data_IF_952348979310
#
_entry.id   IF_952348979310
#
_cell.length_a   1.000
_cell.length_b   1.000
_cell.length_c   1.000
_cell.angle_alpha   90.00
_cell.angle_beta   90.00
_cell.angle_gamma   90.00
#
_symmetry.space_group_name_H-M   'P 1'
#
loop_
_entity.id
_entity.type
_entity.pdbx_description
1 polymer ?
2 non-polymer ?
3 water ?
#
# COMPACT_ATOMS: atom_id res chain seq x y z
N UNK A 2 2.17 -25.59 8.03
CA UNK A 2 1.82 -24.30 7.38
C UNK A 2 2.47 -23.12 8.12
N UNK A 3 2.34 -23.11 9.45
CA UNK A 3 2.96 -22.06 10.26
C UNK A 3 4.48 -22.19 10.18
N UNK A 4 4.97 -23.41 10.39
CA UNK A 4 6.39 -23.72 10.24
C UNK A 4 6.91 -23.39 8.83
N UNK A 5 6.03 -23.48 7.82
CA UNK A 5 6.40 -23.20 6.42
C UNK A 5 6.55 -21.71 6.17
N UNK A 6 5.62 -20.92 6.70
CA UNK A 6 5.64 -19.46 6.51
C UNK A 6 6.91 -18.86 7.14
N UNK A 7 7.32 -19.43 8.27
CA UNK A 7 8.55 -19.00 8.93
C UNK A 7 9.82 -19.41 8.21
N UNK A 8 9.84 -20.65 7.68
CA UNK A 8 10.95 -21.09 6.82
C UNK A 8 11.09 -20.17 5.62
N UNK A 9 9.96 -19.91 4.95
CA UNK A 9 9.88 -18.99 3.82
C UNK A 9 10.39 -17.60 4.19
N UNK A 10 9.90 -17.08 5.30
CA UNK A 10 10.32 -15.78 5.77
C UNK A 10 11.82 -15.76 6.00
N UNK A 11 12.30 -16.76 6.73
CA UNK A 11 13.70 -16.79 7.11
C UNK A 11 14.63 -16.86 5.89
N UNK A 12 14.20 -17.59 4.86
CA UNK A 12 14.93 -17.64 3.60
C UNK A 12 14.95 -16.30 2.85
N UNK A 13 13.77 -15.70 2.68
CA UNK A 13 13.63 -14.38 2.07
C UNK A 13 14.43 -13.32 2.86
N UNK A 14 14.25 -13.33 4.17
CA UNK A 14 14.99 -12.39 5.02
C UNK A 14 16.49 -12.45 4.75
N UNK A 15 17.07 -13.64 4.85
CA UNK A 15 18.50 -13.83 4.58
C UNK A 15 18.88 -13.31 3.20
N UNK A 16 18.02 -13.59 2.22
CA UNK A 16 18.21 -13.11 0.86
C UNK A 16 18.24 -11.59 0.75
N UNK A 17 17.35 -10.92 1.47
CA UNK A 17 17.28 -9.47 1.42
C UNK A 17 18.56 -8.76 1.92
N UNK A 18 19.23 -9.36 2.90
CA UNK A 18 20.49 -8.79 3.40
C UNK A 18 21.68 -9.09 2.45
N UNK A 19 21.54 -10.12 1.62
CA UNK A 19 22.63 -10.63 0.79
C UNK A 19 22.89 -9.87 -0.49
N UNK A 20 21.97 -9.00 -0.87
CA UNK A 20 22.07 -8.31 -2.16
C UNK A 20 21.92 -6.82 -2.07
N UNK A 21 22.07 -6.11 -3.20
CA UNK A 21 21.89 -4.67 -3.21
C UNK A 21 20.41 -4.37 -3.16
N UNK A 22 20.08 -3.11 -2.87
CA UNK A 22 18.68 -2.69 -2.79
C UNK A 22 17.93 -2.88 -4.11
N UNK A 23 18.64 -2.78 -5.22
CA UNK A 23 18.05 -3.01 -6.55
C UNK A 23 17.48 -4.42 -6.65
N UNK A 24 18.18 -5.40 -6.09
CA UNK A 24 17.70 -6.78 -6.04
C UNK A 24 16.38 -6.90 -5.26
N UNK A 25 16.36 -6.29 -4.08
CA UNK A 25 15.20 -6.35 -3.21
C UNK A 25 14.01 -5.68 -3.90
N UNK A 26 14.27 -4.51 -4.51
CA UNK A 26 13.24 -3.77 -5.22
C UNK A 26 12.61 -4.56 -6.37
N UNK A 27 13.46 -5.14 -7.22
CA UNK A 27 13.00 -6.04 -8.29
C UNK A 27 12.12 -7.17 -7.79
N UNK A 28 12.60 -7.87 -6.76
CA UNK A 28 11.88 -8.99 -6.14
C UNK A 28 10.49 -8.56 -5.73
N UNK A 29 10.40 -7.48 -4.95
CA UNK A 29 9.10 -7.01 -4.48
C UNK A 29 8.22 -6.44 -5.58
N UNK A 30 8.84 -5.85 -6.61
CA UNK A 30 8.07 -5.35 -7.77
C UNK A 30 7.40 -6.52 -8.50
N UNK A 31 8.16 -7.59 -8.74
CA UNK A 31 7.67 -8.72 -9.53
C UNK A 31 6.82 -9.66 -8.70
N UNK A 32 7.09 -9.71 -7.39
CA UNK A 32 6.46 -10.65 -6.47
C UNK A 32 6.02 -9.90 -5.21
N UNK A 33 4.95 -9.10 -5.34
CA UNK A 33 4.48 -8.35 -4.18
C UNK A 33 4.01 -9.22 -2.99
N UNK A 34 3.59 -10.46 -3.26
CA UNK A 34 3.22 -11.40 -2.17
C UNK A 34 4.43 -11.69 -1.26
N UNK A 35 5.63 -11.63 -1.82
CA UNK A 35 6.87 -11.76 -1.05
C UNK A 35 7.00 -10.63 -0.03
N UNK A 36 6.50 -9.45 -0.39
CA UNK A 36 6.53 -8.32 0.53
C UNK A 36 5.60 -8.57 1.72
N UNK A 37 4.41 -9.11 1.41
CA UNK A 37 3.47 -9.52 2.43
C UNK A 37 4.08 -10.57 3.36
N UNK A 38 4.76 -11.56 2.78
CA UNK A 38 5.44 -12.59 3.55
C UNK A 38 6.44 -11.98 4.51
N UNK A 39 7.27 -11.07 4.00
CA UNK A 39 8.34 -10.46 4.76
C UNK A 39 7.74 -9.78 5.99
N UNK A 40 6.69 -8.99 5.79
CA UNK A 40 6.10 -8.25 6.89
C UNK A 40 5.29 -9.10 7.87
N UNK A 41 4.69 -10.18 7.41
CA UNK A 41 4.10 -11.17 8.31
C UNK A 41 5.18 -11.73 9.22
N UNK A 42 6.33 -12.04 8.64
CA UNK A 42 7.46 -12.59 9.39
C UNK A 42 8.02 -11.55 10.33
N UNK A 43 8.26 -10.35 9.81
CA UNK A 43 8.82 -9.27 10.60
C UNK A 43 7.94 -8.95 11.82
N UNK A 44 6.63 -8.85 11.60
CA UNK A 44 5.69 -8.61 12.69
C UNK A 44 5.69 -9.74 13.73
N UNK A 45 5.77 -10.99 13.28
CA UNK A 45 5.88 -12.13 14.21
C UNK A 45 7.12 -12.01 15.13
N UNK A 46 8.16 -11.37 14.64
CA UNK A 46 9.38 -11.18 15.43
C UNK A 46 9.25 -10.03 16.41
N UNK A 47 8.88 -8.86 15.92
CA UNK A 47 8.84 -7.66 16.76
C UNK A 47 7.71 -7.68 17.80
N UNK A 48 6.65 -8.45 17.54
CA UNK A 48 5.57 -8.65 18.53
C UNK A 48 6.11 -9.17 19.84
N UNK A 49 7.13 -10.01 19.77
CA UNK A 49 7.71 -10.60 20.99
C UNK A 49 8.83 -9.74 21.64
N UNK A 50 8.99 -8.50 21.18
CA UNK A 50 9.95 -7.59 21.80
C UNK A 50 9.19 -6.70 22.78
N UNK A 51 9.69 -6.57 24.02
CA UNK A 51 9.03 -5.69 25.01
C UNK A 51 8.81 -4.26 24.49
N UNK A 52 9.77 -3.76 23.72
CA UNK A 52 9.63 -2.44 23.09
C UNK A 52 10.24 -2.47 21.70
N UNK A 53 9.42 -2.14 20.71
CA UNK A 53 9.87 -1.96 19.35
C UNK A 53 10.66 -0.68 19.16
N UNK A 54 11.66 -0.73 18.28
CA UNK A 54 12.39 0.51 18.04
C UNK A 54 11.54 1.65 17.43
N UNK A 55 10.54 1.37 16.58
CA UNK A 55 9.68 2.47 16.08
C UNK A 55 9.04 3.27 17.20
N UNK A 56 8.62 2.59 18.26
CA UNK A 56 7.94 3.25 19.39
C UNK A 56 8.91 4.06 20.23
N UNK A 57 10.10 3.51 20.43
CA UNK A 57 11.15 4.24 21.10
C UNK A 57 11.52 5.51 20.28
N UNK A 58 11.58 5.36 18.96
CA UNK A 58 11.90 6.48 18.09
C UNK A 58 10.77 7.54 18.13
N UNK A 59 9.52 7.07 18.06
CA UNK A 59 8.35 7.93 18.19
C UNK A 59 8.36 8.69 19.51
N UNK A 60 8.70 8.00 20.60
CA UNK A 60 8.84 8.64 21.91
C UNK A 60 9.87 9.76 21.89
N UNK A 61 11.04 9.48 21.33
CA UNK A 61 12.06 10.52 21.17
C UNK A 61 11.51 11.73 20.43
N UNK A 62 10.87 11.49 19.27
CA UNK A 62 10.43 12.59 18.40
C UNK A 62 9.26 13.39 18.98
N UNK A 63 8.45 12.74 19.80
CA UNK A 63 7.33 13.40 20.48
C UNK A 63 7.78 14.43 21.50
N UNK A 64 9.03 14.37 21.94
CA UNK A 64 9.57 15.33 22.88
C UNK A 64 10.07 16.63 22.22
N UNK A 65 10.17 16.61 20.90
CA UNK A 65 10.61 17.75 20.13
C UNK A 65 9.43 18.30 19.35
N UNK A 66 9.54 19.57 18.89
CA UNK A 66 8.41 20.18 18.19
C UNK A 66 7.95 19.36 16.98
N UNK A 67 6.62 19.23 16.84
CA UNK A 67 6.05 18.43 15.77
C UNK A 67 6.17 19.09 14.39
N UNK A 68 6.67 20.32 14.33
CA UNK A 68 6.95 20.96 13.05
C UNK A 68 8.18 20.37 12.35
N UNK A 69 9.03 19.67 13.08
CA UNK A 69 10.18 18.99 12.48
C UNK A 69 9.75 17.99 11.43
N UNK A 70 10.30 18.13 10.22
CA UNK A 70 9.94 17.27 9.11
C UNK A 70 10.78 15.99 9.19
N UNK A 71 10.08 14.85 9.14
CA UNK A 71 10.66 13.53 9.31
C UNK A 71 10.61 12.77 7.98
N UNK A 72 11.71 12.09 7.64
CA UNK A 72 11.69 11.09 6.57
C UNK A 72 11.88 9.72 7.20
N UNK A 73 10.93 8.83 6.94
CA UNK A 73 10.99 7.46 7.47
C UNK A 73 11.49 6.59 6.33
N UNK A 74 12.78 6.24 6.40
CA UNK A 74 13.48 5.45 5.39
C UNK A 74 13.28 3.96 5.64
N UNK A 75 12.45 3.35 4.82
CA UNK A 75 12.05 1.95 5.03
C UNK A 75 10.96 1.88 6.05
N UNK A 76 9.83 2.53 5.75
CA UNK A 76 8.78 2.82 6.71
C UNK A 76 7.87 1.63 7.07
N UNK A 77 7.89 0.57 6.26
CA UNK A 77 6.98 -0.55 6.43
C UNK A 77 5.56 -0.07 6.51
N UNK A 78 4.84 -0.42 7.57
CA UNK A 78 3.43 -0.04 7.66
C UNK A 78 3.16 1.31 8.35
N UNK A 79 4.19 2.16 8.43
CA UNK A 79 4.05 3.56 8.82
C UNK A 79 3.54 3.77 10.24
N UNK A 80 3.92 2.87 11.14
CA UNK A 80 3.62 3.05 12.56
C UNK A 80 4.25 4.36 13.10
N UNK A 81 5.40 4.77 12.56
CA UNK A 81 6.01 6.04 13.00
C UNK A 81 5.08 7.21 12.67
N UNK A 82 4.64 7.31 11.41
CA UNK A 82 3.72 8.37 10.99
C UNK A 82 2.40 8.32 11.79
N UNK A 83 1.92 7.12 12.12
CA UNK A 83 0.72 6.95 12.93
C UNK A 83 0.89 7.40 14.38
N UNK A 84 2.14 7.48 14.84
CA UNK A 84 2.44 7.68 16.25
C UNK A 84 2.86 9.12 16.59
N UNK A 85 3.14 9.92 15.57
CA UNK A 85 3.55 11.30 15.77
C UNK A 85 2.79 12.23 14.83
N UNK A 86 2.71 13.49 15.23
CA UNK A 86 1.95 14.49 14.48
C UNK A 86 2.78 15.19 13.41
N UNK A 87 4.10 14.99 13.45
CA UNK A 87 5.00 15.58 12.47
C UNK A 87 4.58 15.27 11.04
N UNK A 88 5.02 16.14 10.10
CA UNK A 88 5.00 15.72 8.71
C UNK A 88 6.01 14.60 8.55
N UNK A 89 5.57 13.44 8.07
CA UNK A 89 6.42 12.28 7.92
C UNK A 89 6.35 11.76 6.48
N UNK A 90 7.46 11.89 5.76
CA UNK A 90 7.61 11.28 4.46
C UNK A 90 7.96 9.82 4.67
N UNK A 91 7.17 8.95 4.03
CA UNK A 91 7.24 7.51 4.22
C UNK A 91 7.76 6.84 2.96
N UNK A 92 8.93 6.22 3.05
CA UNK A 92 9.57 5.59 1.90
C UNK A 92 9.77 4.09 2.10
N UNK A 93 9.35 3.29 1.12
CA UNK A 93 9.63 1.86 1.17
C UNK A 93 9.57 1.27 -0.25
N UNK A 94 10.08 0.05 -0.40
CA UNK A 94 10.14 -0.62 -1.70
C UNK A 94 8.76 -1.09 -2.22
N UNK A 95 7.79 -1.13 -1.32
CA UNK A 95 6.44 -1.53 -1.67
C UNK A 95 5.54 -0.97 -0.59
N UNK A 96 4.23 -1.03 -0.81
CA UNK A 96 3.28 -0.29 -0.01
C UNK A 96 2.32 -1.18 0.77
N UNK A 97 2.29 -0.99 2.08
CA UNK A 97 1.28 -1.54 2.96
C UNK A 97 0.38 -0.44 3.53
N UNK A 98 0.52 0.78 3.04
CA UNK A 98 -0.14 1.90 3.67
C UNK A 98 -0.19 3.01 2.67
N UNK A 99 -1.31 3.74 2.59
CA UNK A 99 -1.47 4.74 1.54
C UNK A 99 -0.51 5.92 1.61
N UNK A 100 0.17 6.11 2.73
CA UNK A 100 1.16 7.19 2.86
C UNK A 100 2.49 6.85 2.23
N UNK A 101 2.71 5.58 1.91
CA UNK A 101 3.99 5.16 1.34
C UNK A 101 4.24 5.71 -0.07
N UNK A 102 5.37 6.39 -0.20
CA UNK A 102 5.93 6.76 -1.48
C UNK A 102 6.88 5.65 -1.82
N UNK A 103 6.54 4.91 -2.88
CA UNK A 103 7.23 3.70 -3.23
C UNK A 103 8.50 4.04 -4.03
N UNK A 104 9.65 3.60 -3.53
CA UNK A 104 10.92 3.90 -4.14
C UNK A 104 12.01 3.11 -3.44
N UNK A 105 13.19 3.08 -4.04
CA UNK A 105 14.42 2.75 -3.34
C UNK A 105 14.86 3.99 -2.54
N UNK A 106 15.07 3.79 -1.25
CA UNK A 106 15.38 4.89 -0.34
C UNK A 106 16.80 5.42 -0.55
N UNK A 107 17.59 4.71 -1.35
CA UNK A 107 18.84 5.23 -1.88
C UNK A 107 18.61 6.48 -2.72
N UNK A 108 17.40 6.61 -3.28
CA UNK A 108 17.06 7.74 -4.11
C UNK A 108 15.59 8.10 -3.90
N UNK A 109 15.35 9.04 -2.99
CA UNK A 109 13.99 9.46 -2.65
C UNK A 109 13.64 10.80 -3.32
N UNK A 110 12.35 11.00 -3.66
CA UNK A 110 11.89 12.23 -4.32
C UNK A 110 11.73 13.42 -3.37
N UNK A 111 12.84 13.87 -2.80
CA UNK A 111 12.88 15.04 -1.94
C UNK A 111 14.04 15.93 -2.37
N UNK A 112 13.92 17.23 -2.10
CA UNK A 112 15.01 18.20 -2.36
C UNK A 112 16.16 17.97 -1.39
N UNK A 113 17.34 18.50 -1.71
CA UNK A 113 18.41 18.63 -0.74
C UNK A 113 17.90 19.43 0.46
N UNK A 114 18.39 19.10 1.65
CA UNK A 114 18.12 19.88 2.87
C UNK A 114 16.64 20.20 3.04
N UNK A 115 15.83 19.17 2.87
CA UNK A 115 14.38 19.28 2.97
C UNK A 115 13.83 18.71 4.28
N UNK A 116 14.62 17.92 5.01
CA UNK A 116 14.09 17.27 6.20
C UNK A 116 14.92 17.57 7.44
N UNK A 117 14.26 17.48 8.60
CA UNK A 117 14.88 17.74 9.89
C UNK A 117 15.38 16.47 10.56
N UNK A 118 14.71 15.37 10.28
CA UNK A 118 15.03 14.08 10.90
C UNK A 118 14.91 12.94 9.87
N UNK A 119 15.99 12.18 9.69
CA UNK A 119 15.97 10.97 8.87
C UNK A 119 15.98 9.78 9.79
N UNK A 120 15.00 8.89 9.60
CA UNK A 120 14.90 7.67 10.40
C UNK A 120 15.14 6.40 9.57
N UNK A 121 16.10 5.60 10.03
CA UNK A 121 16.26 4.20 9.60
C UNK A 121 15.99 3.27 10.77
N UNK A 122 14.78 2.74 10.85
CA UNK A 122 14.37 1.85 11.92
C UNK A 122 14.30 0.40 11.41
N UNK A 123 15.40 -0.33 11.61
CA UNK A 123 15.53 -1.72 11.17
C UNK A 123 15.48 -1.89 9.63
N UNK A 124 15.90 -0.86 8.91
CA UNK A 124 15.70 -0.78 7.46
C UNK A 124 16.97 -0.82 6.62
N UNK A 125 18.15 -0.79 7.23
CA UNK A 125 19.40 -0.74 6.47
C UNK A 125 19.78 -2.16 6.00
N UNK A 126 19.00 -2.69 5.08
CA UNK A 126 19.04 -4.13 4.76
C UNK A 126 20.04 -4.48 3.68
N UNK A 127 20.01 -3.77 2.55
CA UNK A 127 20.85 -4.13 1.42
C UNK A 127 22.34 -3.94 1.64
N UNK A 128 23.15 -4.51 0.76
CA UNK A 128 24.61 -4.41 0.87
C UNK A 128 25.15 -3.01 0.56
N UNK A 129 24.31 -2.16 -0.06
CA UNK A 129 24.73 -0.81 -0.44
C UNK A 129 24.31 0.20 0.62
N UNK A 130 24.65 -0.09 1.87
CA UNK A 130 24.22 0.73 2.99
C UNK A 130 24.75 2.16 2.88
N UNK A 131 25.93 2.31 2.30
CA UNK A 131 26.49 3.64 2.07
C UNK A 131 25.55 4.54 1.27
N UNK A 132 24.85 3.97 0.30
CA UNK A 132 23.93 4.73 -0.55
C UNK A 132 22.80 5.34 0.29
N UNK A 133 22.28 4.54 1.24
CA UNK A 133 21.14 4.97 2.05
C UNK A 133 21.54 6.15 2.91
N UNK A 134 22.69 6.04 3.55
CA UNK A 134 23.13 7.05 4.49
C UNK A 134 23.55 8.35 3.79
N UNK A 135 24.09 8.22 2.59
CA UNK A 135 24.45 9.41 1.80
C UNK A 135 23.20 10.13 1.32
N UNK A 136 22.16 9.38 1.01
CA UNK A 136 20.88 9.98 0.64
C UNK A 136 20.22 10.66 1.84
N UNK A 137 20.34 10.04 3.01
CA UNK A 137 19.93 10.66 4.28
C UNK A 137 20.64 11.99 4.46
N UNK A 138 21.97 11.98 4.32
CA UNK A 138 22.73 13.21 4.41
C UNK A 138 22.22 14.27 3.44
N UNK A 139 21.98 13.88 2.19
CA UNK A 139 21.54 14.81 1.14
C UNK A 139 20.29 15.58 1.52
N UNK A 140 19.26 14.83 1.96
CA UNK A 140 17.96 15.41 2.26
C UNK A 140 17.92 16.14 3.60
N UNK A 141 18.85 15.82 4.50
CA UNK A 141 18.90 16.45 5.82
C UNK A 141 19.41 17.88 5.74
N UNK A 142 18.72 18.78 6.43
CA UNK A 142 19.21 20.13 6.62
C UNK A 142 20.48 20.09 7.45
N UNK A 143 21.36 21.10 7.29
CA UNK A 143 22.53 21.14 8.15
C UNK A 143 22.08 21.14 9.61
N UNK A 144 22.78 20.39 10.46
CA UNK A 144 22.42 20.23 11.86
C UNK A 144 21.27 19.27 12.11
N UNK A 145 20.69 18.69 11.05
CA UNK A 145 19.59 17.75 11.19
C UNK A 145 19.94 16.48 11.92
N UNK A 146 18.91 15.69 12.24
CA UNK A 146 19.05 14.49 13.05
C UNK A 146 18.94 13.22 12.22
N UNK A 147 19.88 12.30 12.41
CA UNK A 147 19.80 10.94 11.88
C UNK A 147 19.62 9.93 13.02
N UNK A 148 18.53 9.18 12.96
CA UNK A 148 18.29 8.10 13.92
C UNK A 148 18.40 6.75 13.22
N UNK A 149 19.23 5.87 13.78
CA UNK A 149 19.39 4.51 13.27
C UNK A 149 19.10 3.51 14.38
N UNK A 150 18.16 2.58 14.10
CA UNK A 150 17.95 1.39 14.95
C UNK A 150 18.22 0.13 14.16
N UNK A 151 19.04 -0.75 14.71
CA UNK A 151 19.25 -2.07 14.14
C UNK A 151 19.44 -3.09 15.25
N UNK A 152 19.06 -4.33 14.97
CA UNK A 152 19.30 -5.43 15.89
C UNK A 152 20.79 -5.47 16.27
N UNK A 153 21.08 -5.68 17.56
CA UNK A 153 22.45 -5.52 18.06
C UNK A 153 23.42 -6.51 17.43
N UNK A 154 22.95 -7.71 17.15
CA UNK A 154 23.79 -8.78 16.58
C UNK A 154 24.26 -8.46 15.17
N UNK A 155 23.65 -7.48 14.53
CA UNK A 155 24.16 -6.97 13.27
C UNK A 155 25.53 -6.30 13.42
N UNK A 156 25.86 -5.79 14.61
CA UNK A 156 27.11 -5.04 14.82
C UNK A 156 28.21 -5.91 15.43
N UNK A 157 29.21 -6.28 14.63
CA UNK A 157 30.38 -6.98 15.13
C UNK A 157 31.41 -5.99 15.68
N UNK A 158 31.31 -4.74 15.23
CA UNK A 158 32.19 -3.69 15.75
C UNK A 158 31.49 -2.35 15.67
N UNK A 159 30.80 -1.99 16.74
CA UNK A 159 30.08 -0.73 16.82
C UNK A 159 31.02 0.44 16.60
N UNK A 160 32.21 0.36 17.18
CA UNK A 160 33.22 1.41 17.03
C UNK A 160 33.46 1.77 15.56
N UNK A 161 33.69 0.77 14.72
CA UNK A 161 34.00 1.04 13.32
C UNK A 161 32.75 1.50 12.57
N UNK A 162 31.58 0.95 12.93
CA UNK A 162 30.34 1.41 12.31
C UNK A 162 30.15 2.90 12.53
N UNK A 163 30.22 3.32 13.80
CA UNK A 163 30.12 4.72 14.14
C UNK A 163 31.19 5.56 13.45
N UNK A 164 32.40 5.03 13.33
CA UNK A 164 33.49 5.75 12.66
C UNK A 164 33.14 6.01 11.19
N UNK A 165 32.58 5.00 10.54
CA UNK A 165 32.23 5.08 9.12
C UNK A 165 31.11 6.08 8.90
N UNK A 166 30.13 6.06 9.80
CA UNK A 166 28.99 6.96 9.70
C UNK A 166 29.48 8.40 9.84
N UNK A 167 30.39 8.63 10.78
CA UNK A 167 31.00 9.94 10.95
C UNK A 167 31.68 10.46 9.67
N UNK A 168 32.29 9.55 8.91
CA UNK A 168 32.92 9.88 7.61
C UNK A 168 31.93 10.36 6.55
N UNK A 169 30.66 10.06 6.77
CA UNK A 169 29.61 10.52 5.87
C UNK A 169 29.00 11.84 6.34
N UNK A 170 29.71 12.59 7.19
CA UNK A 170 29.32 13.95 7.56
C UNK A 170 28.39 14.03 8.76
N UNK A 171 28.51 13.08 9.68
CA UNK A 171 27.68 13.06 10.88
C UNK A 171 28.54 13.07 12.12
N UNK A 172 27.93 13.48 13.24
CA UNK A 172 28.53 13.39 14.55
C UNK A 172 27.58 12.60 15.45
N UNK A 173 28.09 11.62 16.18
CA UNK A 173 27.29 10.90 17.16
C UNK A 173 26.89 11.87 18.28
N UNK A 174 25.61 11.86 18.64
CA UNK A 174 25.07 12.70 19.68
C UNK A 174 24.73 11.83 20.88
N UNK A 175 24.11 10.69 20.64
CA UNK A 175 23.94 9.71 21.70
C UNK A 175 23.72 8.35 21.11
N UNK A 176 23.96 7.33 21.93
CA UNK A 176 23.66 5.97 21.55
C UNK A 176 23.06 5.23 22.72
N UNK A 177 22.00 4.50 22.43
CA UNK A 177 21.30 3.76 23.44
C UNK A 177 21.42 2.27 23.09
N UNK A 178 22.23 1.59 23.89
CA UNK A 178 22.48 0.17 23.78
C UNK A 178 21.76 -0.60 24.89
N UNK A 179 20.75 0.01 25.50
CA UNK A 179 20.11 -0.59 26.68
C UNK A 179 18.99 -1.57 26.32
N UNK A 180 18.38 -1.40 25.15
CA UNK A 180 17.37 -2.37 24.72
C UNK A 180 18.04 -3.64 24.24
N UNK A 181 17.61 -4.79 24.75
CA UNK A 181 18.24 -6.09 24.44
C UNK A 181 18.08 -6.54 22.98
N UNK A 182 17.10 -5.97 22.27
CA UNK A 182 16.81 -6.38 20.89
C UNK A 182 17.38 -5.46 19.84
N UNK A 183 17.77 -4.24 20.21
CA UNK A 183 18.30 -3.33 19.21
C UNK A 183 19.17 -2.25 19.82
N UNK A 184 20.08 -1.72 19.00
CA UNK A 184 20.85 -0.54 19.33
C UNK A 184 20.24 0.65 18.61
N UNK A 185 20.18 1.77 19.31
CA UNK A 185 19.68 3.01 18.73
C UNK A 185 20.77 4.07 18.79
N UNK A 186 21.06 4.65 17.63
CA UNK A 186 22.07 5.71 17.52
C UNK A 186 21.43 6.99 16.99
N UNK A 187 21.73 8.11 17.64
CA UNK A 187 21.39 9.45 17.16
C UNK A 187 22.66 10.16 16.69
N UNK A 188 22.63 10.61 15.45
CA UNK A 188 23.71 11.41 14.86
C UNK A 188 23.14 12.73 14.44
N UNK A 189 23.99 13.74 14.42
CA UNK A 189 23.61 15.05 13.93
C UNK A 189 24.43 15.30 12.68
N UNK A 190 23.81 15.89 11.66
CA UNK A 190 24.51 16.20 10.42
C UNK A 190 25.41 17.42 10.63
N UNK A 191 26.71 17.24 10.41
CA UNK A 191 27.67 18.34 10.43
C UNK A 191 27.90 18.95 9.05
N UNK A 192 27.65 18.19 7.98
CA UNK A 192 27.89 18.64 6.63
C UNK A 192 27.83 17.48 5.66
N UNK A 193 28.33 17.67 4.42
CA UNK A 193 28.38 16.56 3.45
C UNK A 193 29.47 15.54 3.79
N UNK A 194 29.42 14.34 3.16
CA UNK A 194 30.43 13.33 3.44
C UNK A 194 31.83 13.89 3.29
N UNK A 195 32.77 13.46 4.11
CA UNK A 195 34.13 13.97 3.99
C UNK A 195 35.13 12.98 3.38
N UNK A 196 34.59 11.84 2.93
CA UNK A 196 35.30 10.93 2.04
C UNK A 196 34.60 11.01 0.69
N UNK A 197 35.36 11.14 -0.38
CA UNK A 197 34.77 11.28 -1.71
C UNK A 197 33.97 10.05 -2.12
N UNK A 198 33.16 10.18 -3.18
CA UNK A 198 32.29 9.05 -3.57
C UNK A 198 33.04 7.81 -4.13
N UNK A 199 34.37 7.81 -4.05
CA UNK A 199 35.18 6.65 -4.44
C UNK A 199 36.05 6.13 -3.29
N UNK A 200 35.75 6.54 -2.07
CA UNK A 200 36.45 6.01 -0.90
C UNK A 200 35.84 4.67 -0.51
N UNK A 201 36.61 3.84 0.19
CA UNK A 201 36.07 2.61 0.78
C UNK A 201 35.50 3.01 2.13
N UNK A 202 34.69 2.13 2.72
CA UNK A 202 34.10 2.43 4.02
C UNK A 202 33.58 1.12 4.63
N UNK A 203 34.51 0.27 5.05
CA UNK A 203 34.19 -1.10 5.47
C UNK A 203 33.39 -1.18 6.75
N UNK A 204 33.53 -0.16 7.60
CA UNK A 204 32.78 -0.09 8.84
C UNK A 204 31.28 -0.19 8.68
N UNK A 205 30.77 0.07 7.48
CA UNK A 205 29.31 0.01 7.23
C UNK A 205 28.80 -1.39 6.95
N UNK A 206 29.70 -2.32 6.66
CA UNK A 206 29.32 -3.70 6.36
C UNK A 206 28.80 -4.38 7.63
N UNK A 207 27.49 -4.51 7.73
CA UNK A 207 26.85 -5.12 8.90
C UNK A 207 26.53 -6.60 8.67
N UNK A 208 26.43 -7.35 9.76
CA UNK A 208 25.97 -8.74 9.69
C UNK A 208 24.47 -8.72 9.48
N UNK A 209 23.91 -9.76 8.82
CA UNK A 209 22.45 -9.82 8.62
C UNK A 209 21.69 -10.00 9.93
N UNK A 210 20.46 -9.48 10.01
CA UNK A 210 19.62 -9.81 11.17
C UNK A 210 18.94 -11.15 10.91
N UNK A 211 19.37 -12.18 11.66
CA UNK A 211 18.82 -13.54 11.52
C UNK A 211 17.76 -13.92 12.57
N UNK A 212 17.34 -12.96 13.39
CA UNK A 212 16.22 -13.17 14.33
C UNK A 212 16.40 -14.37 15.26
N UNK A 213 17.48 -14.32 16.02
CA UNK A 213 17.86 -15.30 17.04
C UNK A 213 19.07 -16.13 16.59
N UNK B 2 -13.70 9.15 20.59
CA UNK B 2 -12.74 8.77 19.52
C UNK B 2 -13.36 7.78 18.53
N UNK B 3 -14.04 6.77 19.07
CA UNK B 3 -14.78 5.82 18.23
C UNK B 3 -15.90 6.54 17.48
N UNK B 4 -16.64 7.36 18.21
CA UNK B 4 -17.69 8.21 17.63
C UNK B 4 -17.12 9.13 16.55
N UNK B 5 -15.95 9.72 16.79
CA UNK B 5 -15.30 10.60 15.80
C UNK B 5 -15.00 9.89 14.50
N UNK B 6 -14.41 8.70 14.61
CA UNK B 6 -14.02 7.92 13.43
C UNK B 6 -15.23 7.67 12.52
N UNK B 7 -16.37 7.34 13.13
CA UNK B 7 -17.61 7.12 12.38
C UNK B 7 -18.13 8.34 11.62
N UNK B 8 -18.17 9.48 12.28
CA UNK B 8 -18.65 10.72 11.64
C UNK B 8 -17.76 11.11 10.47
N UNK B 9 -16.46 10.93 10.64
CA UNK B 9 -15.50 11.23 9.58
C UNK B 9 -15.67 10.30 8.39
N UNK B 10 -15.88 9.02 8.64
CA UNK B 10 -16.20 8.07 7.57
C UNK B 10 -17.45 8.48 6.80
N UNK B 11 -18.50 8.85 7.51
CA UNK B 11 -19.77 9.23 6.87
C UNK B 11 -19.61 10.42 5.91
N UNK B 12 -18.89 11.45 6.36
CA UNK B 12 -18.59 12.60 5.52
C UNK B 12 -17.83 12.16 4.28
N UNK B 13 -16.75 11.40 4.48
CA UNK B 13 -15.89 10.97 3.36
C UNK B 13 -16.67 10.07 2.40
N UNK B 14 -17.41 9.12 2.97
CA UNK B 14 -18.22 8.22 2.18
C UNK B 14 -19.13 9.00 1.22
N UNK B 15 -19.87 9.97 1.76
CA UNK B 15 -20.83 10.74 0.96
C UNK B 15 -20.13 11.47 -0.17
N UNK B 16 -18.95 12.00 0.12
CA UNK B 16 -18.16 12.71 -0.86
C UNK B 16 -17.76 11.80 -2.01
N UNK B 17 -17.45 10.53 -1.71
CA UNK B 17 -17.07 9.56 -2.75
C UNK B 17 -18.19 9.25 -3.73
N UNK B 18 -19.43 9.20 -3.23
CA UNK B 18 -20.60 8.99 -4.09
C UNK B 18 -21.14 10.26 -4.74
N UNK B 19 -20.62 11.42 -4.34
CA UNK B 19 -21.17 12.71 -4.77
C UNK B 19 -20.41 13.34 -5.93
N UNK B 20 -19.20 12.87 -6.20
CA UNK B 20 -18.36 13.47 -7.22
C UNK B 20 -17.88 12.49 -8.26
N UNK B 21 -17.19 13.00 -9.30
CA UNK B 21 -16.57 12.11 -10.26
C UNK B 21 -15.35 11.45 -9.64
N UNK B 22 -14.80 10.44 -10.31
CA UNK B 22 -13.65 9.70 -9.79
C UNK B 22 -12.43 10.60 -9.62
N UNK B 23 -12.31 11.60 -10.49
CA UNK B 23 -11.20 12.55 -10.40
C UNK B 23 -11.15 13.26 -9.05
N UNK B 24 -12.33 13.65 -8.54
CA UNK B 24 -12.43 14.27 -7.22
C UNK B 24 -11.94 13.34 -6.10
N UNK B 25 -12.45 12.11 -6.11
CA UNK B 25 -12.04 11.08 -5.15
C UNK B 25 -10.54 10.81 -5.20
N UNK B 26 -10.00 10.72 -6.41
CA UNK B 26 -8.56 10.51 -6.58
C UNK B 26 -7.74 11.60 -5.87
N UNK B 27 -8.11 12.85 -6.08
CA UNK B 27 -7.36 13.98 -5.50
C UNK B 27 -7.51 14.01 -3.99
N UNK B 28 -8.69 13.61 -3.53
CA UNK B 28 -8.99 13.51 -2.11
C UNK B 28 -7.96 12.59 -1.45
N UNK B 29 -7.81 11.39 -1.99
CA UNK B 29 -6.94 10.40 -1.37
C UNK B 29 -5.46 10.65 -1.67
N UNK B 30 -5.16 11.22 -2.83
CA UNK B 30 -3.78 11.61 -3.16
C UNK B 30 -3.27 12.62 -2.15
N UNK B 31 -4.02 13.69 -1.95
CA UNK B 31 -3.61 14.75 -1.02
C UNK B 31 -3.72 14.36 0.46
N UNK B 32 -4.62 13.44 0.79
CA UNK B 32 -4.86 13.06 2.18
C UNK B 32 -4.98 11.54 2.34
N UNK B 33 -3.82 10.84 2.29
CA UNK B 33 -3.83 9.36 2.42
C UNK B 33 -4.40 8.82 3.75
N UNK B 34 -4.28 9.58 4.83
CA UNK B 34 -4.91 9.20 6.09
C UNK B 34 -6.42 9.12 5.98
N UNK B 35 -7.01 9.93 5.10
CA UNK B 35 -8.45 9.81 4.77
C UNK B 35 -8.79 8.43 4.23
N UNK B 36 -7.88 7.86 3.46
CA UNK B 36 -8.10 6.53 2.90
C UNK B 36 -8.15 5.47 3.99
N UNK B 37 -7.25 5.57 4.97
CA UNK B 37 -7.26 4.67 6.11
C UNK B 37 -8.58 4.79 6.86
N UNK B 38 -9.00 6.04 7.08
CA UNK B 38 -10.27 6.33 7.73
C UNK B 38 -11.42 5.71 6.95
N UNK B 39 -11.44 5.92 5.64
CA UNK B 39 -12.48 5.33 4.80
C UNK B 39 -12.54 3.81 4.96
N UNK B 40 -11.39 3.15 4.83
CA UNK B 40 -11.38 1.70 4.86
C UNK B 40 -11.69 1.11 6.23
N UNK B 41 -11.33 1.81 7.30
CA UNK B 41 -11.76 1.42 8.67
C UNK B 41 -13.29 1.49 8.79
N UNK B 42 -13.89 2.54 8.24
CA UNK B 42 -15.34 2.67 8.25
C UNK B 42 -16.05 1.67 7.34
N UNK B 43 -15.52 1.49 6.14
CA UNK B 43 -16.10 0.56 5.17
C UNK B 43 -16.06 -0.85 5.72
N UNK B 44 -14.93 -1.21 6.31
CA UNK B 44 -14.77 -2.53 6.89
C UNK B 44 -15.78 -2.79 8.00
N UNK B 45 -16.03 -1.77 8.83
CA UNK B 45 -16.96 -1.88 9.92
C UNK B 45 -18.38 -2.11 9.42
N UNK B 46 -18.73 -1.51 8.28
CA UNK B 46 -20.04 -1.74 7.69
C UNK B 46 -20.13 -3.18 7.19
N UNK B 47 -19.24 -3.54 6.26
CA UNK B 47 -19.38 -4.84 5.58
C UNK B 47 -19.21 -6.04 6.51
N UNK B 48 -18.46 -5.88 7.60
CA UNK B 48 -18.27 -7.02 8.51
C UNK B 48 -19.57 -7.38 9.24
N UNK B 49 -20.46 -6.40 9.39
CA UNK B 49 -21.78 -6.65 10.00
C UNK B 49 -22.73 -7.39 9.05
N UNK B 50 -22.28 -7.67 7.83
CA UNK B 50 -23.08 -8.43 6.86
C UNK B 50 -22.87 -9.92 7.08
N UNK B 51 -23.93 -10.73 6.91
CA UNK B 51 -23.79 -12.19 7.02
C UNK B 51 -22.75 -12.76 6.07
N UNK B 52 -22.72 -12.28 4.84
CA UNK B 52 -21.69 -12.68 3.89
C UNK B 52 -21.05 -11.46 3.23
N UNK B 53 -19.75 -11.53 2.99
CA UNK B 53 -19.03 -10.47 2.32
C UNK B 53 -19.06 -10.77 0.82
N UNK B 54 -19.42 -9.76 0.01
CA UNK B 54 -19.44 -9.98 -1.44
C UNK B 54 -18.10 -10.40 -2.05
N UNK B 55 -16.98 -9.85 -1.58
CA UNK B 55 -15.69 -10.27 -2.12
C UNK B 55 -15.50 -11.79 -1.96
N UNK B 56 -16.02 -12.37 -0.88
CA UNK B 56 -15.94 -13.82 -0.65
C UNK B 56 -16.86 -14.61 -1.57
N UNK B 57 -18.05 -14.08 -1.82
CA UNK B 57 -18.93 -14.72 -2.80
C UNK B 57 -18.29 -14.71 -4.19
N UNK B 58 -17.63 -13.61 -4.53
CA UNK B 58 -17.00 -13.46 -5.84
C UNK B 58 -15.80 -14.41 -5.95
N UNK B 59 -14.99 -14.49 -4.90
CA UNK B 59 -13.88 -15.44 -4.83
C UNK B 59 -14.36 -16.89 -5.01
N UNK B 60 -15.38 -17.25 -4.25
CA UNK B 60 -15.96 -18.58 -4.35
C UNK B 60 -16.36 -18.89 -5.78
N UNK B 61 -17.08 -17.95 -6.40
CA UNK B 61 -17.46 -18.07 -7.81
C UNK B 61 -16.24 -18.33 -8.70
N UNK B 62 -15.18 -17.55 -8.51
CA UNK B 62 -13.99 -17.64 -9.37
C UNK B 62 -13.16 -18.92 -9.11
N UNK B 63 -13.23 -19.44 -7.90
CA UNK B 63 -12.57 -20.71 -7.56
C UNK B 63 -13.24 -21.91 -8.22
N UNK B 64 -14.42 -21.70 -8.79
CA UNK B 64 -15.10 -22.74 -9.57
C UNK B 64 -14.69 -22.70 -11.05
N UNK B 65 -13.84 -21.74 -11.43
CA UNK B 65 -13.38 -21.61 -12.80
C UNK B 65 -11.88 -21.82 -12.83
N UNK B 66 -11.33 -22.16 -14.01
CA UNK B 66 -9.87 -22.27 -14.15
C UNK B 66 -9.11 -21.09 -13.55
N UNK B 67 -8.12 -21.40 -12.72
CA UNK B 67 -7.30 -20.37 -12.08
C UNK B 67 -6.42 -19.60 -13.06
N UNK B 68 -6.38 -20.06 -14.31
CA UNK B 68 -5.66 -19.36 -15.37
C UNK B 68 -6.37 -18.08 -15.84
N UNK B 69 -7.65 -17.94 -15.51
CA UNK B 69 -8.37 -16.74 -15.87
C UNK B 69 -7.75 -15.48 -15.22
N UNK B 70 -7.39 -14.51 -16.06
CA UNK B 70 -6.78 -13.27 -15.61
C UNK B 70 -7.90 -12.36 -15.10
N UNK B 71 -7.74 -11.89 -13.86
CA UNK B 71 -8.76 -11.11 -13.15
C UNK B 71 -8.29 -9.67 -12.96
N UNK B 72 -9.20 -8.72 -13.17
CA UNK B 72 -8.96 -7.33 -12.83
C UNK B 72 -9.94 -6.93 -11.75
N UNK B 73 -9.40 -6.54 -10.60
CA UNK B 73 -10.17 -6.13 -9.44
C UNK B 73 -10.21 -4.60 -9.43
N UNK B 74 -11.31 -4.02 -9.90
CA UNK B 74 -11.50 -2.57 -9.96
C UNK B 74 -12.01 -2.04 -8.62
N UNK B 75 -11.21 -1.26 -7.91
CA UNK B 75 -11.56 -0.82 -6.55
C UNK B 75 -11.28 -1.93 -5.57
N UNK B 76 -10.02 -2.38 -5.56
CA UNK B 76 -9.63 -3.61 -4.90
C UNK B 76 -9.56 -3.52 -3.38
N UNK B 77 -9.57 -2.32 -2.82
CA UNK B 77 -9.36 -2.14 -1.40
C UNK B 77 -8.11 -2.86 -0.92
N UNK B 78 -8.27 -3.67 0.13
CA UNK B 78 -7.16 -4.40 0.73
C UNK B 78 -6.88 -5.73 0.06
N UNK B 79 -7.43 -5.94 -1.15
CA UNK B 79 -7.07 -7.09 -1.98
C UNK B 79 -7.42 -8.45 -1.43
N UNK B 80 -8.49 -8.51 -0.65
CA UNK B 80 -8.99 -9.81 -0.20
C UNK B 80 -9.30 -10.78 -1.37
N UNK B 81 -9.73 -10.26 -2.51
CA UNK B 81 -10.00 -11.11 -3.66
C UNK B 81 -8.71 -11.83 -4.10
N UNK B 82 -7.65 -11.06 -4.36
CA UNK B 82 -6.35 -11.62 -4.72
C UNK B 82 -5.82 -12.60 -3.68
N UNK B 83 -6.02 -12.30 -2.40
CA UNK B 83 -5.57 -13.20 -1.32
C UNK B 83 -6.37 -14.51 -1.27
N UNK B 84 -7.54 -14.54 -1.93
CA UNK B 84 -8.47 -15.66 -1.81
C UNK B 84 -8.49 -16.61 -3.03
N UNK B 85 -7.87 -16.22 -4.13
CA UNK B 85 -7.81 -17.04 -5.34
C UNK B 85 -6.40 -17.11 -5.88
N UNK B 86 -6.13 -18.15 -6.66
CA UNK B 86 -4.80 -18.38 -7.23
C UNK B 86 -4.59 -17.64 -8.55
N UNK B 87 -5.68 -17.11 -9.12
CA UNK B 87 -5.61 -16.46 -10.44
C UNK B 87 -4.64 -15.29 -10.42
N UNK B 88 -4.07 -14.95 -11.58
CA UNK B 88 -3.45 -13.62 -11.72
C UNK B 88 -4.52 -12.53 -11.55
N UNK B 89 -4.30 -11.62 -10.60
CA UNK B 89 -5.27 -10.58 -10.30
C UNK B 89 -4.60 -9.22 -10.30
N UNK B 90 -5.02 -8.37 -11.22
CA UNK B 90 -4.60 -6.98 -11.25
C UNK B 90 -5.48 -6.21 -10.31
N UNK B 91 -4.85 -5.47 -9.40
CA UNK B 91 -5.54 -4.81 -8.31
C UNK B 91 -5.43 -3.32 -8.47
N UNK B 92 -6.57 -2.66 -8.68
CA UNK B 92 -6.60 -1.21 -8.93
C UNK B 92 -7.40 -0.47 -7.85
N UNK B 93 -6.81 0.60 -7.31
CA UNK B 93 -7.53 1.46 -6.39
C UNK B 93 -6.91 2.87 -6.40
N UNK B 94 -7.61 3.82 -5.79
CA UNK B 94 -7.15 5.21 -5.71
C UNK B 94 -5.95 5.41 -4.76
N UNK B 95 -5.72 4.46 -3.88
CA UNK B 95 -4.58 4.49 -2.96
C UNK B 95 -4.29 3.07 -2.53
N UNK B 96 -3.13 2.83 -1.92
CA UNK B 96 -2.64 1.48 -1.63
C UNK B 96 -2.67 1.05 -0.15
N UNK B 97 -3.38 -0.06 0.12
CA UNK B 97 -3.31 -0.77 1.41
C UNK B 97 -2.49 -2.04 1.29
N UNK B 98 -1.99 -2.33 0.10
CA UNK B 98 -1.45 -3.64 -0.20
C UNK B 98 -0.48 -3.50 -1.37
N UNK B 99 0.64 -4.25 -1.32
CA UNK B 99 1.67 -4.05 -2.31
C UNK B 99 1.30 -4.48 -3.73
N UNK B 100 0.21 -5.22 -3.89
CA UNK B 100 -0.28 -5.55 -5.22
C UNK B 100 -1.02 -4.42 -5.90
N UNK B 101 -1.38 -3.41 -5.14
CA UNK B 101 -2.21 -2.32 -5.66
C UNK B 101 -1.46 -1.48 -6.67
N UNK B 102 -2.02 -1.42 -7.87
CA UNK B 102 -1.62 -0.47 -8.86
C UNK B 102 -2.50 0.74 -8.66
N UNK B 103 -1.90 1.86 -8.23
CA UNK B 103 -2.69 3.03 -7.87
C UNK B 103 -3.10 3.81 -9.11
N UNK B 104 -4.41 3.98 -9.30
CA UNK B 104 -4.91 4.74 -10.43
C UNK B 104 -6.40 4.96 -10.25
N UNK B 105 -6.97 5.78 -11.13
CA UNK B 105 -8.40 5.87 -11.29
C UNK B 105 -8.80 4.70 -12.17
N UNK B 106 -9.68 3.85 -11.65
CA UNK B 106 -10.09 2.63 -12.37
C UNK B 106 -10.82 2.94 -13.71
N UNK B 107 -11.24 4.19 -13.92
CA UNK B 107 -11.70 4.66 -15.23
C UNK B 107 -10.57 4.61 -16.28
N UNK B 108 -9.32 4.70 -15.83
CA UNK B 108 -8.17 4.64 -16.73
C UNK B 108 -7.09 3.74 -16.16
N UNK B 109 -7.20 2.47 -16.48
CA UNK B 109 -6.37 1.41 -15.93
C UNK B 109 -5.21 1.11 -16.91
N UNK B 110 -3.98 0.93 -16.38
CA UNK B 110 -2.84 0.66 -17.26
C UNK B 110 -2.76 -0.80 -17.75
N UNK B 111 -3.78 -1.21 -18.50
CA UNK B 111 -3.82 -2.51 -19.16
C UNK B 111 -4.11 -2.27 -20.63
N UNK B 112 -3.62 -3.14 -21.50
CA UNK B 112 -3.96 -3.04 -22.92
C UNK B 112 -5.35 -3.63 -23.13
N UNK B 113 -5.93 -3.33 -24.28
CA UNK B 113 -7.22 -3.86 -24.70
C UNK B 113 -7.20 -5.39 -24.65
N UNK B 114 -8.32 -5.99 -24.27
CA UNK B 114 -8.49 -7.45 -24.33
C UNK B 114 -7.33 -8.21 -23.65
N UNK B 115 -7.05 -7.81 -22.42
CA UNK B 115 -5.94 -8.38 -21.66
C UNK B 115 -6.40 -9.20 -20.45
N UNK B 116 -7.68 -9.13 -20.11
CA UNK B 116 -8.18 -9.84 -18.93
C UNK B 116 -9.42 -10.65 -19.25
N UNK B 117 -9.61 -11.73 -18.49
CA UNK B 117 -10.74 -12.64 -18.65
C UNK B 117 -11.91 -12.26 -17.72
N UNK B 118 -11.60 -11.62 -16.60
CA UNK B 118 -12.62 -11.25 -15.62
C UNK B 118 -12.38 -9.85 -15.06
N UNK B 119 -13.40 -9.02 -15.14
CA UNK B 119 -13.42 -7.72 -14.51
C UNK B 119 -14.34 -7.82 -13.30
N UNK B 120 -13.90 -7.27 -12.17
CA UNK B 120 -14.70 -7.31 -10.93
C UNK B 120 -14.89 -5.91 -10.36
N UNK B 121 -16.15 -5.52 -10.15
CA UNK B 121 -16.46 -4.32 -9.35
C UNK B 121 -17.21 -4.79 -8.13
N UNK B 122 -16.51 -4.91 -7.00
CA UNK B 122 -17.13 -5.37 -5.75
C UNK B 122 -17.30 -4.17 -4.83
N UNK B 123 -18.51 -3.59 -4.86
CA UNK B 123 -18.89 -2.42 -4.06
C UNK B 123 -18.04 -1.17 -4.37
N UNK B 124 -17.53 -1.10 -5.60
CA UNK B 124 -16.57 -0.06 -5.95
C UNK B 124 -17.13 0.96 -6.92
N UNK B 125 -18.34 0.76 -7.42
CA UNK B 125 -18.91 1.67 -8.41
C UNK B 125 -19.42 2.93 -7.71
N UNK B 126 -18.51 3.75 -7.24
CA UNK B 126 -18.85 4.80 -6.28
C UNK B 126 -19.13 6.14 -6.96
N UNK B 127 -18.17 6.60 -7.75
CA UNK B 127 -18.26 7.95 -8.34
C UNK B 127 -19.42 8.14 -9.33
N UNK B 128 -19.70 9.40 -9.66
CA UNK B 128 -20.81 9.73 -10.54
C UNK B 128 -20.60 9.27 -11.99
N UNK B 129 -19.34 9.05 -12.39
CA UNK B 129 -19.00 8.65 -13.76
C UNK B 129 -18.94 7.11 -13.93
N UNK B 130 -20.02 6.42 -13.58
CA UNK B 130 -20.03 4.95 -13.59
C UNK B 130 -19.90 4.38 -15.00
N UNK B 131 -20.42 5.08 -15.99
CA UNK B 131 -20.24 4.64 -17.38
C UNK B 131 -18.77 4.56 -17.78
N UNK B 132 -17.95 5.52 -17.34
CA UNK B 132 -16.51 5.46 -17.56
C UNK B 132 -15.92 4.15 -17.06
N UNK B 133 -16.31 3.75 -15.84
CA UNK B 133 -15.78 2.55 -15.24
C UNK B 133 -16.16 1.30 -16.06
N UNK B 134 -17.43 1.22 -16.44
CA UNK B 134 -17.95 0.03 -17.13
C UNK B 134 -17.38 -0.10 -18.55
N UNK B 135 -17.24 1.04 -19.22
CA UNK B 135 -16.60 1.06 -20.53
C UNK B 135 -15.12 0.68 -20.48
N UNK B 136 -14.43 1.06 -19.40
CA UNK B 136 -13.03 0.69 -19.21
C UNK B 136 -12.91 -0.81 -18.94
N UNK B 137 -13.84 -1.37 -18.17
CA UNK B 137 -13.93 -2.82 -18.00
C UNK B 137 -14.16 -3.49 -19.36
N UNK B 138 -15.08 -2.97 -20.16
CA UNK B 138 -15.27 -3.48 -21.51
C UNK B 138 -13.95 -3.49 -22.29
N UNK B 139 -13.24 -2.37 -22.30
CA UNK B 139 -12.00 -2.26 -23.08
C UNK B 139 -11.00 -3.39 -22.74
N UNK B 140 -10.76 -3.60 -21.46
CA UNK B 140 -9.70 -4.53 -21.05
C UNK B 140 -10.13 -5.99 -21.14
N UNK B 141 -11.44 -6.23 -21.13
CA UNK B 141 -11.96 -7.59 -21.23
C UNK B 141 -11.73 -8.19 -22.62
N UNK B 142 -11.32 -9.45 -22.61
CA UNK B 142 -11.22 -10.23 -23.82
C UNK B 142 -12.62 -10.48 -24.36
N UNK B 143 -12.73 -10.76 -25.67
CA UNK B 143 -14.06 -11.00 -26.21
C UNK B 143 -14.72 -12.15 -25.46
N UNK B 144 -15.99 -12.00 -25.12
CA UNK B 144 -16.68 -13.00 -24.34
C UNK B 144 -16.25 -13.07 -22.89
N UNK B 145 -15.47 -12.07 -22.44
CA UNK B 145 -14.99 -12.04 -21.07
C UNK B 145 -16.10 -11.82 -20.05
N UNK B 146 -15.76 -11.98 -18.78
CA UNK B 146 -16.74 -11.92 -17.70
C UNK B 146 -16.64 -10.60 -16.91
N UNK B 147 -17.78 -9.94 -16.73
CA UNK B 147 -17.88 -8.80 -15.83
C UNK B 147 -18.71 -9.21 -14.61
N UNK B 148 -18.12 -9.10 -13.42
CA UNK B 148 -18.81 -9.42 -12.16
C UNK B 148 -19.01 -8.15 -11.36
N UNK B 149 -20.26 -7.87 -11.00
CA UNK B 149 -20.56 -6.71 -10.18
C UNK B 149 -21.24 -7.13 -8.89
N UNK B 150 -20.78 -6.56 -7.77
CA UNK B 150 -21.56 -6.58 -6.53
C UNK B 150 -21.78 -5.13 -6.16
N UNK B 151 -23.00 -4.80 -5.74
CA UNK B 151 -23.28 -3.43 -5.38
C UNK B 151 -24.37 -3.40 -4.31
N UNK B 152 -24.33 -2.36 -3.49
CA UNK B 152 -25.26 -2.23 -2.38
C UNK B 152 -26.68 -2.09 -2.95
N UNK B 153 -27.58 -2.94 -2.49
CA UNK B 153 -28.90 -3.10 -3.12
C UNK B 153 -29.76 -1.86 -3.01
N UNK B 154 -29.62 -1.12 -1.92
CA UNK B 154 -30.36 0.13 -1.71
C UNK B 154 -30.06 1.18 -2.79
N UNK B 155 -28.92 1.04 -3.45
CA UNK B 155 -28.49 2.03 -4.44
C UNK B 155 -29.26 1.96 -5.75
N UNK B 156 -29.93 0.84 -6.00
CA UNK B 156 -30.75 0.69 -7.20
C UNK B 156 -32.16 1.21 -6.94
N UNK B 157 -32.65 2.09 -7.81
CA UNK B 157 -34.05 2.44 -7.81
C UNK B 157 -34.81 1.24 -8.36
N UNK B 158 -34.55 0.92 -9.62
CA UNK B 158 -35.05 -0.33 -10.22
C UNK B 158 -33.87 -1.05 -10.83
N UNK B 159 -33.55 -2.23 -10.30
CA UNK B 159 -32.41 -3.01 -10.76
C UNK B 159 -32.49 -3.39 -12.24
N UNK B 160 -33.70 -3.59 -12.74
CA UNK B 160 -33.90 -3.95 -14.14
C UNK B 160 -33.45 -2.84 -15.08
N UNK B 161 -33.67 -1.59 -14.67
CA UNK B 161 -33.20 -0.45 -15.45
C UNK B 161 -31.65 -0.37 -15.45
N UNK B 162 -31.02 -0.72 -14.33
CA UNK B 162 -29.56 -0.77 -14.28
C UNK B 162 -29.02 -1.84 -15.25
N UNK B 163 -29.58 -3.05 -15.16
CA UNK B 163 -29.14 -4.17 -15.96
C UNK B 163 -29.35 -3.91 -17.44
N UNK B 164 -30.50 -3.36 -17.82
CA UNK B 164 -30.74 -3.01 -19.21
C UNK B 164 -29.76 -1.92 -19.69
N UNK B 165 -29.36 -1.03 -18.81
CA UNK B 165 -28.35 -0.01 -19.15
C UNK B 165 -26.97 -0.62 -19.42
N UNK B 166 -26.53 -1.55 -18.57
CA UNK B 166 -25.22 -2.17 -18.71
C UNK B 166 -25.13 -2.89 -20.04
N UNK B 167 -26.21 -3.54 -20.42
CA UNK B 167 -26.36 -4.19 -21.73
C UNK B 167 -25.96 -3.29 -22.90
N UNK B 168 -26.33 -2.02 -22.83
CA UNK B 168 -26.06 -1.07 -23.91
C UNK B 168 -24.58 -0.74 -24.07
N UNK B 169 -23.78 -1.10 -23.06
CA UNK B 169 -22.33 -0.92 -23.08
C UNK B 169 -21.56 -2.10 -23.69
N UNK B 170 -22.27 -3.04 -24.29
CA UNK B 170 -21.65 -4.17 -24.97
C UNK B 170 -21.47 -5.38 -24.07
N UNK B 171 -22.51 -5.70 -23.31
CA UNK B 171 -22.56 -6.86 -22.43
C UNK B 171 -23.88 -7.60 -22.56
N UNK B 172 -23.88 -8.88 -22.20
CA UNK B 172 -25.09 -9.70 -22.10
C UNK B 172 -25.18 -10.25 -20.65
N UNK B 173 -26.38 -10.22 -20.07
CA UNK B 173 -26.56 -10.73 -18.70
C UNK B 173 -26.45 -12.26 -18.75
N UNK B 174 -25.58 -12.82 -17.91
CA UNK B 174 -25.43 -14.27 -17.83
C UNK B 174 -26.21 -14.81 -16.64
N UNK B 175 -26.06 -14.15 -15.49
CA UNK B 175 -26.81 -14.49 -14.31
C UNK B 175 -26.80 -13.35 -13.30
N UNK B 176 -27.64 -13.53 -12.28
CA UNK B 176 -27.73 -12.59 -11.19
C UNK B 176 -28.25 -13.26 -9.95
N UNK B 177 -27.84 -12.74 -8.82
CA UNK B 177 -28.27 -13.23 -7.53
C UNK B 177 -28.72 -12.01 -6.73
N UNK B 178 -30.03 -11.90 -6.55
CA UNK B 178 -30.61 -10.78 -5.84
C UNK B 178 -31.15 -11.22 -4.47
N UNK B 179 -30.64 -12.34 -3.96
CA UNK B 179 -31.24 -12.98 -2.80
C UNK B 179 -30.71 -12.47 -1.47
N UNK B 180 -29.50 -11.93 -1.45
CA UNK B 180 -28.92 -11.40 -0.20
C UNK B 180 -29.41 -9.98 0.03
N UNK B 181 -29.49 -9.58 1.28
CA UNK B 181 -30.14 -8.30 1.61
C UNK B 181 -29.33 -7.11 1.13
N UNK B 182 -28.07 -7.05 1.55
CA UNK B 182 -27.28 -5.83 1.43
C UNK B 182 -26.79 -5.59 0.03
N UNK B 183 -26.51 -6.66 -0.71
CA UNK B 183 -25.95 -6.52 -2.05
C UNK B 183 -26.58 -7.43 -3.07
N UNK B 184 -26.59 -6.96 -4.30
CA UNK B 184 -26.91 -7.74 -5.47
C UNK B 184 -25.62 -8.12 -6.18
N UNK B 185 -25.62 -9.30 -6.79
CA UNK B 185 -24.51 -9.79 -7.59
C UNK B 185 -25.01 -9.98 -9.02
N UNK B 186 -24.27 -9.44 -9.98
CA UNK B 186 -24.56 -9.62 -11.41
C UNK B 186 -23.33 -10.14 -12.15
N UNK B 187 -23.55 -11.12 -13.02
CA UNK B 187 -22.56 -11.55 -13.99
C UNK B 187 -23.00 -11.18 -15.41
N UNK B 188 -22.12 -10.49 -16.14
CA UNK B 188 -22.34 -10.16 -17.53
C UNK B 188 -21.19 -10.70 -18.36
N UNK B 189 -21.48 -10.95 -19.64
CA UNK B 189 -20.48 -11.39 -20.58
C UNK B 189 -20.35 -10.33 -21.66
N UNK B 190 -19.11 -9.90 -21.90
CA UNK B 190 -18.82 -8.97 -22.99
C UNK B 190 -19.23 -9.55 -24.36
N UNK B 191 -19.95 -8.76 -25.14
CA UNK B 191 -20.33 -9.15 -26.51
C UNK B 191 -19.70 -8.24 -27.57
N UNK B 192 -19.27 -7.06 -27.18
CA UNK B 192 -18.63 -6.15 -28.11
C UNK B 192 -18.46 -4.77 -27.53
N UNK B 193 -18.25 -3.77 -28.40
CA UNK B 193 -18.18 -2.41 -27.90
C UNK B 193 -19.57 -1.92 -27.56
N UNK B 194 -19.67 -0.78 -26.86
CA UNK B 194 -20.99 -0.17 -26.62
C UNK B 194 -21.78 -0.03 -27.91
N UNK B 195 -23.11 -0.17 -27.85
CA UNK B 195 -23.94 0.06 -29.03
C UNK B 195 -24.73 1.38 -28.96
N UNK B 196 -24.42 2.19 -27.96
CA UNK B 196 -24.88 3.57 -27.91
C UNK B 196 -23.66 4.48 -27.82
N UNK B 197 -23.75 5.66 -28.45
CA UNK B 197 -22.62 6.58 -28.53
C UNK B 197 -22.45 7.37 -27.25
N UNK B 198 -21.31 8.09 -27.11
CA UNK B 198 -20.98 8.76 -25.85
C UNK B 198 -22.02 9.78 -25.38
N UNK B 199 -22.87 10.23 -26.29
CA UNK B 199 -23.95 11.17 -25.97
C UNK B 199 -25.20 10.52 -25.39
N UNK B 200 -25.25 9.19 -25.34
CA UNK B 200 -26.40 8.50 -24.73
C UNK B 200 -26.47 8.83 -23.23
N UNK B 201 -27.69 9.09 -22.74
CA UNK B 201 -27.88 9.50 -21.36
C UNK B 201 -27.61 8.36 -20.39
N UNK B 202 -28.14 7.18 -20.70
CA UNK B 202 -28.07 6.00 -19.83
C UNK B 202 -28.38 6.40 -18.39
N UNK B 203 -29.56 6.98 -18.19
CA UNK B 203 -30.05 7.30 -16.85
C UNK B 203 -29.98 6.07 -15.97
N UNK B 204 -30.30 4.92 -16.55
CA UNK B 204 -30.31 3.64 -15.86
C UNK B 204 -29.02 3.24 -15.15
N UNK B 205 -27.89 3.84 -15.53
CA UNK B 205 -26.63 3.58 -14.83
C UNK B 205 -26.53 4.36 -13.52
N UNK B 206 -27.37 5.39 -13.37
CA UNK B 206 -27.35 6.23 -12.18
C UNK B 206 -27.74 5.38 -10.97
N UNK B 207 -26.85 5.33 -9.98
CA UNK B 207 -27.13 4.67 -8.71
C UNK B 207 -27.18 5.72 -7.61
N UNK B 208 -28.00 5.46 -6.60
CA UNK B 208 -28.18 6.40 -5.49
C UNK B 208 -27.02 6.21 -4.55
N UNK B 209 -26.49 7.30 -3.94
CA UNK B 209 -25.44 7.11 -2.95
C UNK B 209 -25.90 6.22 -1.79
N UNK B 210 -25.02 5.34 -1.30
CA UNK B 210 -25.31 4.59 -0.08
C UNK B 210 -24.64 5.25 1.11
N UNK B 211 -25.44 5.72 2.05
CA UNK B 211 -24.95 6.43 3.22
C UNK B 211 -25.07 5.57 4.48
N UNK B 212 -25.34 4.28 4.30
CA UNK B 212 -25.50 3.32 5.40
C UNK B 212 -26.50 3.80 6.46
X LIG C 1 10.68 0.82 9.96
X LIG C 1 9.56 -0.12 9.96
X LIG C 1 9.84 -1.32 9.04
X LIG C 1 11.09 -2.14 9.36
X LIG C 1 11.23 -3.68 8.39
X LIG C 1 9.24 -0.64 11.37
X LIG C 1 10.08 -0.51 12.27
X LIG C 1 8.16 -1.21 11.61
X LIG C 1 12.39 -3.05 7.15
X LIG C 1 11.73 -2.23 6.02
X LIG C 1 12.76 -1.55 5.32
X LIG C 1 10.97 -3.09 5.00
X LIG C 1 9.65 -2.57 4.82
X LIG C 1 11.80 -2.97 3.75
X LIG C 1 11.10 -3.12 2.53
X LIG C 1 12.41 -1.57 3.96
X LIG C 1 13.55 -1.38 3.08
X LIG C 1 14.69 -2.14 3.05
X LIG C 1 15.47 -1.65 2.08
X LIG C 1 14.86 -0.59 1.48
X LIG C 1 15.25 0.28 0.45
X LIG C 1 16.41 0.13 -0.16
X LIG C 1 14.40 1.29 0.06
X LIG C 1 13.19 1.46 0.69
X LIG C 1 12.80 0.60 1.73
X LIG C 1 13.64 -0.41 2.11
X LIG D 1 -13.62 -4.35 -3.57
X LIG D 1 -13.11 -4.25 -2.20
X LIG D 1 -13.24 -2.82 -1.68
X LIG D 1 -14.62 -2.17 -1.79
X LIG D 1 -14.67 -0.54 -0.98
X LIG D 1 -13.84 -5.14 -1.20
X LIG D 1 -14.97 -5.59 -1.40
X LIG D 1 -13.31 -5.36 -0.11
X LIG D 1 -14.67 0.40 -2.51
X LIG D 1 -13.26 0.65 -3.02
X LIG D 1 -13.37 1.13 -4.34
X LIG D 1 -12.50 1.68 -2.19
X LIG D 1 -11.24 1.18 -1.78
X LIG D 1 -12.36 2.85 -3.14
X LIG D 1 -11.14 3.53 -2.99
X LIG D 1 -12.44 2.17 -4.51
X LIG D 1 -12.78 3.10 -5.59
X LIG D 1 -13.86 3.95 -5.68
X LIG D 1 -13.77 4.66 -6.81
X LIG D 1 -12.63 4.30 -7.45
X LIG D 1 -12.05 4.72 -8.64
X LIG D 1 -12.60 5.63 -9.45
X LIG D 1 -10.87 4.14 -9.01
X LIG D 1 -10.27 3.16 -8.24
X LIG D 1 -10.84 2.76 -7.05
X LIG D 1 -12.01 3.32 -6.68
#
# INVERSE_FOLDING_TARGET
MAQRLDGARFRYLNEQLYSGPSSAAQRLFQEDPEAFLLYHRGFQSQVKKWPLQPVDRIARDLRQRPASLVVADFGCGDCRLASSIRNPVHCFDLASLDPRVTVCDMAQVPLEDESVDVAVFCLSLMGTNIRDFLEEANRVLKPGGLLKVAEVSSRFEDVRTFLRAVTKLGFKIVSKDLTNSHFFLFDFQKTGPPLVGPKAQLSGLQLQPCLYKRR
MAQRLDGARFRYLNEQLYSGPSSAAQRLFQEDPEAFLLYHRGFQSQVKKWPLQPVDRIARDLRQRPASLVVADFGCGDCRLASSIRNPVHCFDLASLDPRVTVCDMAQVPLEDESVDVAVFCLSLMGTNIRDFLEEANRVLKPGGLLKVAEVSSRFEDVRTFLRAVTKLGFKIVSKDLTNSHFFLFDFQKTGPPLVGPKAQLSGLQLQPCLYKRR
SAH N CA CB CG SD C O OXT C5' C4' O4' C3' O3' C2' O2' C1' N9 C8 N7 C5 C6 N6 N1 C2 N3 C4
SAH N CA CB CG SD C O OXT C5' C4' O4' C3' O3' C2' O2' C1' N9 C8 N7 C5 C6 N6 N1 C2 N3 C4
#
